data_IF_717002626378
#
_entry.id   IF_717002626378
#
_cell.length_a   1.000
_cell.length_b   1.000
_cell.length_c   1.000
_cell.angle_alpha   90.00
_cell.angle_beta   90.00
_cell.angle_gamma   90.00
#
_symmetry.space_group_name_H-M   'P 1'
#
loop_
_entity.id
_entity.type
_entity.pdbx_description
1 polymer ?
#
# COMPACT_ATOMS: atom_id res chain seq x y z
N UNK A 1 -0.24 6.38 6.29
CA UNK A 1 -0.27 7.50 5.32
C UNK A 1 -1.05 6.74 4.20
N UNK A 2 -2.19 7.18 3.56
CA UNK A 2 -3.15 6.71 2.50
C UNK A 2 -2.11 7.14 1.34
N UNK A 3 -2.22 6.28 -0.16
CA UNK A 3 -1.46 6.20 -0.98
C UNK A 3 -2.37 5.98 -2.18
N UNK A 4 -4.09 5.98 -2.06
CA UNK A 4 -4.35 5.49 -3.40
C UNK A 4 -4.81 6.48 -5.06
N UNK A 5 -4.36 7.25 -4.15
CA UNK A 5 -4.06 8.55 -5.85
C UNK A 5 -3.00 8.77 -5.70
N UNK A 6 -1.53 8.38 -5.73
CA UNK A 6 -0.60 8.66 -5.14
C UNK A 6 0.06 8.70 -6.70
N UNK A 7 0.00 7.87 -7.68
CA UNK A 7 0.35 7.94 -9.22
C UNK A 7 -0.84 8.67 -10.16
N UNK A 8 -0.33 10.21 -10.05
CA UNK A 8 -1.02 10.62 -11.35
C UNK A 8 -2.59 10.41 -11.45
N UNK A 9 -2.59 10.80 -9.68
CA UNK A 9 -4.07 10.70 -8.95
C UNK A 9 -5.05 9.03 -9.11
N UNK A 10 -4.80 8.45 -9.35
CA UNK A 10 -4.83 6.58 -9.58
C UNK A 10 -3.76 5.43 -9.32
N UNK A 11 -3.86 4.89 -8.02
CA UNK A 11 -3.61 4.21 -7.76
C UNK A 11 -2.21 4.67 -7.13
N UNK A 12 -1.02 3.53 -6.94
CA UNK A 12 0.15 3.42 -6.36
C UNK A 12 1.05 2.74 -7.00
N UNK A 13 2.36 3.33 -7.55
CA UNK A 13 3.69 2.46 -8.03
C UNK A 13 4.81 2.10 -6.77
N UNK A 14 5.08 0.84 -7.17
CA UNK A 14 6.01 0.71 -6.04
C UNK A 14 7.40 1.80 -5.89
N UNK A 15 7.76 2.94 -6.28
CA UNK A 15 8.47 3.40 -6.35
C UNK A 15 7.36 4.31 -5.84
N UNK A 16 6.49 5.22 -5.82
CA UNK A 16 6.14 6.34 -5.20
C UNK A 16 5.82 5.05 -3.40
N UNK A 17 5.49 4.54 -3.58
CA UNK A 17 5.47 3.45 -2.53
C UNK A 17 6.71 3.75 -1.33
N UNK A 18 7.52 3.12 -2.21
CA UNK A 18 9.17 3.48 -0.94
C UNK A 18 9.51 4.56 -0.83
N UNK A 19 8.94 5.88 -1.79
CA UNK A 19 9.33 7.94 -1.37
C UNK A 19 8.77 7.87 -0.21
N UNK A 20 7.38 7.09 -1.02
CA UNK A 20 6.38 7.79 0.72
C UNK A 20 6.97 7.08 2.25
N UNK A 21 7.45 5.61 1.88
CA UNK A 21 8.14 4.99 3.44
C UNK A 21 9.30 5.61 3.47
N UNK A 22 10.50 5.99 2.84
CA UNK A 22 11.62 6.69 2.63
C UNK A 22 10.98 7.84 3.34
N UNK A 23 10.12 8.79 3.35
CA UNK A 23 9.71 10.59 3.77
C UNK A 23 9.02 10.18 5.08
N UNK A 24 8.78 9.24 5.35
CA UNK A 24 8.43 9.33 7.23
C UNK A 24 7.15 8.32 7.13
N UNK A 25 6.49 7.80 6.50
CA UNK A 25 5.68 6.77 6.53
C UNK A 25 5.67 5.45 7.05
N UNK A 26 5.18 5.06 8.73
CA UNK A 26 5.78 3.12 8.82
C UNK A 26 4.57 2.45 7.99
N UNK A 27 3.68 3.33 7.93
CA UNK A 27 2.70 2.33 6.74
C UNK A 27 2.04 3.08 5.79
N UNK A 28 2.13 2.23 4.52
CA UNK A 28 0.63 3.00 3.65
C UNK A 28 -0.26 2.02 2.87
N UNK A 29 -1.43 2.88 3.20
CA UNK A 29 -3.10 2.13 3.53
C UNK A 29 -3.54 2.39 2.27
N UNK A 30 -4.22 1.58 1.18
CA UNK A 30 -4.95 1.93 -0.27
C UNK A 30 -6.86 2.18 0.20
N UNK A 31 -7.13 2.32 -0.67
CA UNK A 31 -8.67 2.06 -1.13
C UNK A 31 -9.10 1.72 -1.86
N UNK A 32 -10.31 2.16 -3.23
CA UNK A 32 -10.42 1.57 -4.32
C UNK A 32 -9.86 1.55 -5.54
N UNK A 33 -8.69 2.44 -5.62
CA UNK A 33 -7.64 2.51 -6.65
C UNK A 33 -6.18 2.01 -6.61
N UNK A 34 -7.11 0.97 -5.28
CA UNK A 34 -5.57 0.07 -5.04
C UNK A 34 -4.57 -0.62 -6.28
N UNK A 35 -5.53 -1.01 -7.31
CA UNK A 35 -4.89 -1.95 -8.49
C UNK A 35 -5.27 -1.02 -9.72
N UNK A 36 -5.35 0.09 -9.74
CA UNK A 36 -5.38 1.12 -11.37
C UNK A 36 -3.93 1.50 -11.66
N UNK A 37 -3.41 0.92 -10.70
CA UNK A 37 -1.32 0.56 -11.08
C UNK A 37 -1.28 -1.18 -11.12
N UNK A 38 -1.42 -1.40 -12.39
CA UNK A 38 -0.82 -2.98 -12.68
C UNK A 38 -0.08 -3.64 -11.45
N UNK A 39 1.04 -2.73 -11.33
CA UNK A 39 2.45 -3.02 -10.62
C UNK A 39 2.00 -3.34 -9.18
N UNK A 40 1.14 -2.80 -8.42
CA UNK A 40 0.25 -3.19 -7.67
C UNK A 40 0.19 -4.60 -7.16
N UNK A 41 -0.48 -5.43 -7.75
CA UNK A 41 -0.38 -6.60 -8.22
C UNK A 41 0.58 -7.71 -7.55
N UNK A 42 1.70 -7.49 -8.25
CA UNK A 42 3.45 -7.54 -8.05
C UNK A 42 3.79 -7.69 -6.97
N UNK A 43 3.62 -5.91 -5.92
CA UNK A 43 4.64 -5.88 -5.37
C UNK A 43 4.01 -5.88 -3.70
N UNK A 44 2.46 -5.95 -3.63
CA UNK A 44 1.45 -6.00 -2.47
C UNK A 44 1.96 -6.88 -1.59
N UNK A 45 1.96 -7.95 -2.45
CA UNK A 45 2.53 -9.65 -1.76
C UNK A 45 4.03 -9.40 -0.57
N UNK A 46 4.59 -8.45 -1.40
CA UNK A 46 6.08 -8.35 -0.84
C UNK A 46 6.31 -7.26 0.36
N UNK A 47 5.35 -6.12 -0.13
CA UNK A 47 5.72 -5.09 0.62
C UNK A 47 4.96 -5.19 2.11
N UNK A 48 4.94 -5.79 3.33
CA UNK A 48 4.56 -5.87 4.32
C UNK A 48 3.91 -4.24 4.73
N UNK A 49 4.21 -3.28 4.72
CA UNK A 49 4.03 -2.12 5.10
C UNK A 49 2.65 -1.85 3.66
N UNK A 50 2.19 -2.04 2.93
CA UNK A 50 1.34 -1.94 2.03
C UNK A 50 0.14 -2.73 2.44
N UNK A 51 -0.65 -1.78 2.36
CA UNK A 51 -2.29 -2.32 3.06
C UNK A 51 -3.07 -2.02 1.65
N UNK A 52 -4.09 -2.93 1.29
CA UNK A 52 -5.47 -3.04 0.84
C UNK A 52 -6.27 -3.26 1.68
N UNK A 53 -7.35 -2.53 1.51
CA UNK A 53 -8.69 -2.44 2.15
C UNK A 53 -9.16 -4.28 2.52
N UNK A 54 -9.41 -4.32 3.77
CA UNK A 54 -9.66 -5.66 4.34
C UNK A 54 -10.92 -6.57 3.64
N UNK A 55 -12.18 -6.13 3.51
CA UNK A 55 -12.63 -6.82 2.65
C UNK A 55 -12.79 -7.29 1.07
N UNK A 56 -11.87 -7.11 0.87
CA UNK A 56 -11.50 -7.81 -0.53
C UNK A 56 -11.54 -9.56 -0.63
N UNK A 57 -11.92 -9.81 -1.47
CA UNK A 57 -12.30 -11.81 -1.35
C UNK A 57 -10.80 -12.46 -0.85
N UNK A 58 -10.88 -13.76 -0.16
CA UNK A 58 -9.95 -14.24 0.25
C UNK A 58 -8.67 -14.53 -1.26
N UNK A 59 -7.67 -14.60 -1.06
CA UNK A 59 -6.31 -14.50 -1.95
C UNK A 59 -6.37 -13.47 -2.87
N UNK A 60 -7.09 -12.54 -2.62
CA UNK A 60 -6.89 -11.39 -3.26
C UNK A 60 -5.08 -10.67 -2.71
N UNK A 61 -4.07 -9.99 -3.72
CA UNK A 61 -2.88 -10.07 -3.31
C UNK A 61 -2.89 -8.88 -1.96
N UNK A 62 -1.77 -9.13 -1.62
CA UNK A 62 -1.32 -8.05 -0.18
C UNK A 62 -1.85 -8.24 1.21
N UNK A 63 -2.07 -7.55 1.77
CA UNK A 63 -2.47 -7.61 3.34
C UNK A 63 -3.54 -7.07 3.17
N UNK A 64 -4.72 -6.84 4.09
CA UNK A 64 -6.30 -6.17 4.53
C UNK A 64 -5.50 -4.94 5.59
N UNK A 65 -4.41 -6.06 6.92
CA UNK A 65 -4.75 -5.27 8.41
C UNK A 65 -3.01 -5.72 8.60
N UNK A 66 -2.63 -5.29 9.29
CA UNK A 66 -1.73 -5.94 10.06
C UNK A 66 -0.67 -4.99 11.40
N UNK A 67 -0.55 -5.12 12.57
CA UNK A 67 0.17 -4.93 13.78
C UNK A 67 1.96 -4.55 12.91
N UNK A 68 2.64 -3.16 13.63
CA UNK A 68 3.23 -2.82 13.16
C UNK A 68 4.15 -1.55 14.36
N UNK A 69 5.58 -1.99 14.63
CA UNK A 69 6.02 -0.81 15.36
C UNK A 69 6.34 0.13 14.54
N UNK A 70 5.84 1.10 15.39
CA UNK A 70 6.05 2.80 14.39
C UNK A 70 7.60 3.05 15.20
N UNK A 71 8.18 3.99 13.93
CA UNK A 71 9.96 4.05 14.28
C UNK A 71 10.08 4.87 15.27
N UNK A 72 8.90 6.14 16.29
CA UNK A 72 9.64 6.13 17.50
C UNK A 72 8.72 5.38 18.79
N UNK A 73 8.83 4.30 18.65
CA UNK A 73 8.38 3.14 19.53
C UNK A 73 7.54 3.31 20.14
#
# INVERSE_FOLDING_TARGET
VNGENAAGGFGITEEIFRETISAGADVVTTGNHVWDQRDALVFAPREERFLRPSNFPKGTPGRGSGVYIARNG
#
